data_IF_519593991968
#
_entry.id   IF_519593991968
#
_cell.length_a   1.000
_cell.length_b   1.000
_cell.length_c   1.000
_cell.angle_alpha   90.00
_cell.angle_beta   90.00
_cell.angle_gamma   90.00
#
_symmetry.space_group_name_H-M   'P 1'
#
loop_
_entity.id
_entity.type
_entity.pdbx_description
1 polymer ?
#
# COMPACT_ATOMS: atom_id res chain seq x y z
N UNK A 1 37.19 -35.42 -22.60
CA UNK A 1 37.16 -33.93 -23.14
C UNK A 1 36.23 -32.86 -23.17
N UNK A 2 35.63 -33.16 -24.60
CA UNK A 2 34.61 -31.61 -24.72
C UNK A 2 32.88 -31.95 -24.05
N UNK A 3 32.27 -33.42 -24.39
CA UNK A 3 31.98 -33.97 -23.64
C UNK A 3 31.57 -34.04 -22.11
N UNK A 4 32.73 -33.44 -21.56
CA UNK A 4 32.93 -32.99 -19.85
C UNK A 4 32.95 -31.98 -19.89
N UNK A 5 33.61 -31.59 -20.43
CA UNK A 5 33.84 -29.71 -20.47
C UNK A 5 31.84 -29.49 -20.67
N UNK A 6 31.24 -29.34 -21.64
CA UNK A 6 30.04 -29.27 -21.47
C UNK A 6 28.79 -29.88 -20.29
N UNK A 7 29.47 -31.10 -20.15
CA UNK A 7 28.96 -31.46 -18.71
C UNK A 7 28.74 -30.60 -17.25
N UNK A 8 30.33 -30.20 -17.40
CA UNK A 8 30.86 -28.84 -16.03
C UNK A 8 30.02 -28.04 -16.66
N UNK A 9 30.30 -27.02 -17.87
CA UNK A 9 29.55 -26.05 -18.07
C UNK A 9 27.69 -26.10 -17.76
N UNK A 10 26.52 -26.90 -17.86
CA UNK A 10 25.37 -27.68 -17.67
C UNK A 10 25.66 -27.69 -16.58
N UNK A 11 26.19 -28.34 -15.79
CA UNK A 11 26.31 -28.49 -13.59
C UNK A 11 26.59 -27.08 -13.15
N UNK A 12 27.55 -26.51 -14.04
CA UNK A 12 27.88 -25.02 -13.19
C UNK A 12 26.82 -24.04 -13.29
N UNK A 13 25.98 -24.36 -14.68
CA UNK A 13 24.95 -23.46 -14.95
C UNK A 13 23.69 -23.58 -14.23
N UNK A 14 23.46 -24.79 -13.86
CA UNK A 14 22.25 -25.12 -13.17
C UNK A 14 22.51 -25.00 -11.59
N UNK A 15 23.89 -24.88 -11.54
CA UNK A 15 24.24 -25.06 -9.66
C UNK A 15 23.66 -22.85 -10.05
N UNK A 16 24.71 -22.28 -11.04
CA UNK A 16 23.89 -20.56 -10.64
C UNK A 16 22.67 -20.57 -10.99
N UNK A 17 21.49 -22.01 -11.60
CA UNK A 17 20.37 -21.46 -10.97
C UNK A 17 20.09 -21.76 -10.04
N UNK A 18 20.25 -20.92 -8.96
CA UNK A 18 20.37 -20.63 -7.26
C UNK A 18 19.03 -19.83 -7.46
N UNK A 19 18.12 -20.05 -8.43
CA UNK A 19 16.47 -19.63 -8.13
C UNK A 19 16.12 -19.60 -7.00
N UNK A 20 16.33 -20.35 -6.16
CA UNK A 20 15.10 -20.66 -4.72
C UNK A 20 15.66 -19.80 -4.04
N UNK A 21 17.09 -19.54 -3.78
CA UNK A 21 17.89 -19.00 -3.16
C UNK A 21 17.59 -17.23 -3.31
N UNK A 22 17.38 -17.32 -4.32
CA UNK A 22 17.67 -15.91 -5.41
C UNK A 22 16.18 -15.30 -4.48
N UNK A 23 15.29 -16.39 -4.65
CA UNK A 23 13.58 -16.19 -4.32
C UNK A 23 13.69 -15.17 -2.68
N UNK A 24 14.42 -16.66 -1.98
CA UNK A 24 14.59 -16.31 -0.68
C UNK A 24 14.59 -15.08 -0.28
N UNK A 25 16.08 -14.85 -0.87
CA UNK A 25 16.31 -13.30 -0.43
C UNK A 25 15.60 -12.29 -0.58
N UNK A 26 15.19 -12.54 -2.15
CA UNK A 26 14.18 -11.21 -2.72
C UNK A 26 12.81 -11.20 -1.27
N UNK A 27 12.16 -12.28 -1.34
CA UNK A 27 11.56 -12.49 -0.23
C UNK A 27 11.60 -11.39 1.06
N UNK A 28 12.96 -11.64 1.12
CA UNK A 28 13.30 -10.82 2.59
C UNK A 28 13.72 -9.54 3.02
N UNK A 29 14.06 -9.28 1.64
CA UNK A 29 14.54 -8.01 1.49
C UNK A 29 12.72 -7.01 0.79
N UNK A 30 11.91 -8.00 0.06
CA UNK A 30 11.03 -6.98 -0.29
C UNK A 30 9.88 -6.81 1.15
N UNK A 31 10.12 -7.96 2.29
CA UNK A 31 9.41 -7.99 3.58
C UNK A 31 10.13 -6.68 4.40
N UNK A 32 11.46 -6.88 4.28
CA UNK A 32 11.97 -5.61 5.09
C UNK A 32 11.72 -4.50 4.75
N UNK A 33 11.51 -4.15 3.32
CA UNK A 33 11.20 -2.82 2.71
C UNK A 33 9.67 -2.73 2.95
N UNK A 34 8.99 -3.56 2.70
CA UNK A 34 7.56 -3.27 3.30
C UNK A 34 7.10 -2.91 4.74
N UNK A 35 7.72 -3.18 5.70
CA UNK A 35 7.93 -3.04 7.21
C UNK A 35 8.38 -1.74 7.74
N UNK A 36 9.16 -1.03 6.74
CA UNK A 36 10.04 0.60 6.82
C UNK A 36 8.59 1.47 6.13
N UNK A 37 7.48 0.79 5.59
CA UNK A 37 6.58 1.76 4.87
C UNK A 37 5.41 1.99 6.00
N UNK A 38 5.46 3.36 6.00
CA UNK A 38 4.45 3.85 7.21
C UNK A 38 3.18 4.62 6.95
N UNK A 39 2.87 4.37 6.01
CA UNK A 39 1.26 4.50 5.50
C UNK A 39 0.72 3.22 5.41
N UNK A 40 0.62 2.18 5.53
CA UNK A 40 0.15 1.21 5.40
C UNK A 40 -0.60 1.12 7.09
N UNK A 41 -2.00 0.47 7.01
CA UNK A 41 -2.29 0.22 8.42
C UNK A 41 -1.85 -1.43 9.49
N UNK A 42 -2.38 -1.53 9.78
CA UNK A 42 -1.41 -2.96 10.01
C UNK A 42 -2.07 -4.13 9.82
N UNK A 43 -3.40 -4.26 8.79
CA UNK A 43 -3.97 -5.61 8.57
C UNK A 43 -3.47 -5.61 6.72
N UNK A 44 -3.13 -4.31 6.51
CA UNK A 44 -3.30 -3.99 4.72
C UNK A 44 -1.59 -4.60 4.60
N UNK A 45 -0.46 -3.52 5.65
CA UNK A 45 0.70 -4.30 5.98
C UNK A 45 0.76 -6.00 6.11
N UNK A 46 0.44 -6.54 6.96
CA UNK A 46 0.22 -7.97 7.41
C UNK A 46 -0.15 -8.88 5.54
N UNK A 47 -1.20 -8.70 5.13
CA UNK A 47 -1.94 -8.97 3.61
C UNK A 47 -0.76 -8.97 2.92
N UNK A 48 -0.13 -8.21 2.76
CA UNK A 48 1.08 -7.76 1.41
C UNK A 48 2.19 -8.64 1.98
N UNK A 49 2.97 -8.69 3.25
CA UNK A 49 3.62 -9.69 3.56
C UNK A 49 3.21 -11.04 3.37
N UNK A 50 2.27 -11.66 3.66
CA UNK A 50 1.45 -12.82 3.29
C UNK A 50 1.71 -12.85 1.96
N UNK A 51 1.09 -11.69 0.89
CA UNK A 51 0.91 -11.99 -0.80
C UNK A 51 2.59 -12.06 -1.18
N UNK A 52 3.67 -11.38 -0.11
CA UNK A 52 5.08 -11.15 -0.88
C UNK A 52 5.56 -12.95 -0.54
N UNK A 53 5.78 -13.42 0.78
CA UNK A 53 5.92 -14.88 0.86
C UNK A 53 5.45 -16.00 0.51
N UNK A 54 4.13 -15.71 -0.47
CA UNK A 54 3.51 -16.87 -1.13
C UNK A 54 4.13 -16.34 -2.69
N UNK A 55 4.63 -15.43 -2.92
CA UNK A 55 5.00 -15.15 -4.18
C UNK A 55 5.90 -16.78 -4.92
N UNK A 56 5.56 -17.03 -6.01
CA UNK A 56 6.06 -18.40 -6.48
C UNK A 56 7.47 -17.52 -7.31
N UNK A 57 7.67 -16.41 -7.97
CA UNK A 57 8.86 -16.04 -8.49
C UNK A 57 9.09 -14.70 -8.12
N UNK A 58 10.41 -14.59 -8.76
CA UNK A 58 10.74 -13.14 -8.24
C UNK A 58 10.67 -11.95 -8.71
N UNK A 59 10.11 -12.29 -10.03
CA UNK A 59 8.94 -11.31 -9.91
C UNK A 59 7.86 -11.26 -9.63
N UNK A 60 7.10 -11.52 -9.25
CA UNK A 60 6.02 -11.57 -8.44
C UNK A 60 6.32 -10.78 -7.21
N UNK A 61 7.41 -11.45 -6.74
CA UNK A 61 7.51 -10.24 -5.55
C UNK A 61 8.03 -8.92 -5.63
N UNK A 62 8.51 -8.79 -6.71
CA UNK A 62 8.87 -6.98 -7.20
C UNK A 62 7.48 -6.55 -7.44
N UNK A 63 6.83 -7.64 -8.03
CA UNK A 63 5.18 -6.92 -8.44
C UNK A 63 4.61 -6.52 -6.90
N UNK A 64 4.52 -7.38 -6.35
CA UNK A 64 3.90 -7.09 -5.01
C UNK A 64 4.71 -6.28 -3.83
N UNK A 65 5.62 -5.72 -4.02
CA UNK A 65 6.40 -4.64 -3.24
C UNK A 65 5.95 -3.44 -3.81
N UNK A 66 6.23 -3.54 -5.53
CA UNK A 66 5.62 -2.06 -6.07
C UNK A 66 4.07 -1.68 -5.77
N UNK A 67 3.16 -2.99 -5.76
CA UNK A 67 1.69 -2.64 -4.95
C UNK A 67 1.91 -1.92 -4.16
N UNK A 68 2.61 -2.52 -2.58
CA UNK A 68 2.57 -2.29 -1.48
C UNK A 68 3.16 -0.76 -1.30
N UNK A 69 4.48 -0.50 -2.21
CA UNK A 69 4.93 1.21 -2.13
C UNK A 69 3.67 1.97 -2.61
N UNK A 70 2.81 1.41 -3.62
CA UNK A 70 1.57 2.50 -4.07
C UNK A 70 0.46 2.52 -3.02
N UNK A 71 0.21 1.65 -3.03
CA UNK A 71 -0.93 1.27 -1.48
C UNK A 71 -0.38 2.41 -0.39
N UNK A 72 1.08 2.15 -0.31
CA UNK A 72 1.56 3.53 0.97
C UNK A 72 1.19 4.47 0.67
N UNK A 73 1.91 5.01 -0.56
CA UNK A 73 1.68 6.42 -0.95
C UNK A 73 0.12 6.88 -0.95
N UNK A 74 -0.51 6.09 -1.12
CA UNK A 74 -2.22 6.19 -1.26
C UNK A 74 -2.54 6.71 -0.36
N UNK A 75 -2.08 5.90 1.10
CA UNK A 75 -2.63 6.02 2.47
C UNK A 75 -1.89 7.14 2.68
N UNK A 76 -1.04 7.60 2.33
CA UNK A 76 -0.65 9.11 3.70
C UNK A 76 -1.48 9.83 2.84
N UNK A 77 -1.84 9.68 1.25
CA UNK A 77 -2.34 10.69 0.74
C UNK A 77 -3.48 11.18 1.75
N UNK A 78 -4.39 9.82 1.93
CA UNK A 78 -6.26 9.58 2.55
C UNK A 78 -5.52 10.41 4.19
N UNK A 79 -4.27 10.06 4.96
CA UNK A 79 -3.78 10.39 5.99
C UNK A 79 -3.70 12.38 6.42
N UNK A 80 -3.16 12.52 5.13
CA UNK A 80 -2.94 14.23 4.97
C UNK A 80 -4.01 14.73 4.77
N UNK A 81 -5.00 14.09 3.93
CA UNK A 81 -6.51 14.65 3.14
C UNK A 81 -7.26 15.01 4.53
N UNK A 82 -7.13 14.58 5.38
CA UNK A 82 -7.53 14.53 7.24
C UNK A 82 -7.00 15.22 8.69
N UNK A 83 -5.67 15.68 7.83
CA UNK A 83 -5.03 16.26 9.06
C UNK A 83 -5.30 17.34 9.55
N UNK A 84 -5.75 18.54 8.74
CA UNK A 84 -6.46 19.65 9.12
C UNK A 84 -7.86 20.10 9.27
N UNK A 85 -8.50 18.53 9.68
CA UNK A 85 -9.78 18.79 9.98
C UNK A 85 -10.46 19.58 11.33
N UNK A 86 -9.49 19.69 12.36
CA UNK A 86 -10.15 20.23 13.24
C UNK A 86 -10.36 22.18 12.97
N UNK A 87 -8.91 22.47 12.04
CA UNK A 87 -9.04 23.49 11.82
C UNK A 87 -9.92 24.16 10.71
N UNK A 88 -10.03 23.05 9.76
CA UNK A 88 -11.25 23.12 9.10
C UNK A 88 -12.69 23.51 9.75
N UNK A 89 -13.16 22.19 10.26
CA UNK A 89 -14.53 22.38 10.82
C UNK A 89 -14.86 23.63 12.33
N UNK A 90 -13.41 24.03 12.75
CA UNK A 90 -13.68 25.54 13.27
C UNK A 90 -13.44 26.86 12.91
N UNK A 91 -13.01 26.60 11.53
CA UNK A 91 -13.45 27.81 10.60
C UNK A 91 -14.19 28.18 9.47
N UNK A 92 -14.32 29.83 9.73
CA UNK A 92 -15.76 30.24 8.96
C UNK A 92 -16.22 29.83 8.24
N UNK A 93 -15.77 29.39 6.69
CA UNK A 93 -16.30 28.51 5.71
C UNK A 93 -17.43 27.76 6.04
N UNK A 94 -17.05 26.62 6.90
CA UNK A 94 -17.39 25.28 7.73
C UNK A 94 -18.75 25.77 8.86
N UNK A 95 -18.54 26.60 9.22
CA UNK A 95 -19.82 27.26 10.29
C UNK A 95 -20.90 27.71 9.32
N UNK A 96 -20.34 28.69 8.81
CA UNK A 96 -21.49 29.50 8.21
C UNK A 96 -22.27 28.69 6.76
N UNK A 97 -21.51 27.30 6.55
CA UNK A 97 -22.17 26.77 5.33
C UNK A 97 -23.39 25.67 5.51
N UNK A 98 -23.68 25.27 4.36
CA UNK A 98 -25.02 25.04 4.61
C UNK A 98 -25.09 23.24 5.09
N UNK A 99 -26.11 22.92 6.02
CA UNK A 99 -25.81 21.59 6.47
C UNK A 99 -25.46 20.64 5.64
N UNK A 100 -26.55 20.65 4.40
CA UNK A 100 -25.67 19.18 3.60
C UNK A 100 -24.66 19.33 2.92
N UNK A 101 -23.57 20.30 3.01
CA UNK A 101 -22.47 20.34 2.66
C UNK A 101 -21.20 19.98 3.98
N UNK A 102 -22.13 20.64 4.77
CA UNK A 102 -21.14 20.00 6.41
C UNK A 102 -21.62 18.62 6.73
N UNK A 103 -22.57 18.19 6.54
CA UNK A 103 -22.80 16.61 6.96
C UNK A 103 -21.47 16.10 5.65
N UNK A 104 -21.43 15.97 4.38
CA UNK A 104 -20.61 15.22 3.61
C UNK A 104 -19.18 15.90 4.09
N UNK A 105 -18.86 16.59 4.20
CA UNK A 105 -17.47 16.85 4.75
C UNK A 105 -16.97 16.13 5.55
N UNK A 106 -17.95 16.20 7.17
CA UNK A 106 -17.83 15.01 8.01
C UNK A 106 -18.03 13.76 7.61
N UNK A 107 -19.13 13.47 6.74
CA UNK A 107 -18.79 11.42 6.14
C UNK A 107 -17.65 11.31 5.73
N UNK A 108 -17.58 12.30 4.89
CA UNK A 108 -15.83 12.02 4.04
C UNK A 108 -14.80 11.78 5.01
N UNK A 109 -14.40 12.67 5.56
CA UNK A 109 -13.62 12.57 6.75
C UNK A 109 -13.72 11.14 7.79
N UNK A 110 -15.02 11.26 8.03
CA UNK A 110 -15.38 9.88 8.75
C UNK A 110 -15.05 8.60 8.13
N UNK A 111 -15.36 8.05 6.90
CA UNK A 111 -15.03 7.04 5.94
C UNK A 111 -13.47 6.75 5.95
N UNK A 112 -12.47 8.33 5.75
CA UNK A 112 -10.98 7.79 5.72
C UNK A 112 -10.73 7.37 6.87
N UNK A 113 -11.37 7.96 8.56
CA UNK A 113 -10.65 7.54 9.33
C UNK A 113 -10.95 5.63 9.41
N UNK A 114 -12.26 5.51 9.03
CA UNK A 114 -12.72 4.17 9.51
C UNK A 114 -12.01 3.09 8.53
N UNK A 115 -11.00 3.64 7.23
CA UNK A 115 -10.51 3.07 6.53
C UNK A 115 -8.76 3.18 7.10
N UNK A 116 -8.51 4.50 7.62
CA UNK A 116 -7.34 4.35 8.01
C UNK A 116 -6.91 3.69 9.49
N UNK A 117 -7.74 3.03 10.63
CA UNK A 117 -8.10 2.37 11.41
C UNK A 117 -8.69 1.47 11.50
N UNK A 118 -8.92 0.77 10.20
CA UNK A 118 -9.08 -0.56 9.80
C UNK A 118 -8.49 -1.84 10.53
N UNK A 119 -9.25 -2.51 11.11
CA UNK A 119 -8.41 -3.68 12.33
C UNK A 119 -8.83 -4.94 11.50
N UNK A 120 -9.52 -5.06 10.59
CA UNK A 120 -9.53 -6.27 10.19
C UNK A 120 -10.45 -6.40 8.61
N UNK A 121 -10.41 -7.49 7.24
CA UNK A 121 -10.72 -7.45 6.20
C UNK A 121 -10.34 -6.27 5.50
N UNK A 122 -8.77 -6.02 5.41
CA UNK A 122 -8.05 -5.17 4.72
C UNK A 122 -8.37 -4.54 3.57
N UNK A 123 -8.64 -3.06 3.22
CA UNK A 123 -8.57 -2.96 1.79
C UNK A 123 -7.04 -2.24 1.15
N UNK A 124 -6.90 -3.62 -0.09
CA UNK A 124 -5.72 -3.39 -0.60
C UNK A 124 -6.08 -2.67 -1.78
N UNK A 125 -6.98 -1.94 -2.36
CA UNK A 125 -7.61 -1.64 -3.44
C UNK A 125 -7.09 -0.30 -3.18
N UNK A 126 -5.81 0.36 -4.13
CA UNK A 126 -5.02 1.94 -4.43
C UNK A 126 -6.27 2.32 -4.58
N UNK A 127 -7.05 2.61 -5.95
CA UNK A 127 -8.09 3.08 -5.99
C UNK A 127 -9.71 3.65 -4.92
N UNK A 128 -9.70 2.52 -4.54
CA UNK A 128 -10.84 2.79 -2.88
C UNK A 128 -10.01 3.62 -2.14
N UNK A 129 -8.45 3.67 -1.97
CA UNK A 129 -8.37 4.48 -1.32
C UNK A 129 -8.12 6.20 -2.25
N UNK A 130 -7.67 6.08 -3.18
CA UNK A 130 -7.78 7.19 -3.68
C UNK A 130 -9.13 8.00 -4.08
N UNK A 131 -10.02 7.39 -4.25
CA UNK A 131 -11.69 7.30 -4.06
C UNK A 131 -11.89 8.31 -2.61
N UNK A 132 -11.88 8.21 -1.64
CA UNK A 132 -11.76 8.41 -0.24
C UNK A 132 -11.27 9.53 -0.22
N UNK A 133 -9.58 9.74 -0.84
CA UNK A 133 -8.99 10.88 -0.89
C UNK A 133 -9.85 12.17 -1.39
N UNK A 134 -9.99 11.35 -2.37
CA UNK A 134 -10.61 12.59 -3.18
C UNK A 134 -12.15 13.04 -2.82
N UNK A 135 -12.60 12.19 -2.23
CA UNK A 135 -14.36 12.65 -1.70
C UNK A 135 -14.17 13.50 -0.54
N UNK A 136 -12.64 13.23 0.52
CA UNK A 136 -12.63 14.50 1.59
C UNK A 136 -12.17 16.15 1.06
N UNK A 137 -11.68 15.88 -0.61
CA UNK A 137 -11.05 16.74 -1.28
C UNK A 137 -11.64 17.33 -1.51
N UNK A 138 -12.85 16.94 -2.10
CA UNK A 138 -14.53 17.81 -2.66
C UNK A 138 -14.59 18.51 -2.16
N UNK A 139 -15.37 17.13 -0.47
CA UNK A 139 -16.19 17.66 0.19
C UNK A 139 -15.50 19.23 0.85
N UNK A 140 -14.85 19.17 0.88
CA UNK A 140 -13.83 20.36 1.24
C UNK A 140 -13.79 21.66 0.68
N UNK A 141 -13.64 21.30 -0.67
CA UNK A 141 -13.50 22.41 -1.37
C UNK A 141 -15.24 22.94 -1.49
N UNK A 142 -16.08 22.34 -1.21
CA UNK A 142 -17.27 22.34 -1.11
C UNK A 142 -18.36 23.25 0.19
N UNK A 143 -17.36 23.71 1.08
CA UNK A 143 -17.19 24.64 2.52
C UNK A 143 -16.62 26.10 2.10
#
# INVERSE_FOLDING_TARGET
AQVEQLTQAVNQAKDNLHGDQKLADDKQHAVTDLNQLNGLNNPQRQALESQINNAATRGEVAQKLAEAKALDQAMQALRNSIQDQQQTESGSKFINEDKPQKDAYQAAVQNAKDLINQTGNPTLDKSQVEQLTQAVTTAKDNL
#
